data_IF_141094534681
#
_entry.id   IF_141094534681
#
_cell.length_a   1.000
_cell.length_b   1.000
_cell.length_c   1.000
_cell.angle_alpha   90.00
_cell.angle_beta   90.00
_cell.angle_gamma   90.00
#
_symmetry.space_group_name_H-M   'P 1'
#
loop_
_entity.id
_entity.type
_entity.pdbx_description
1 polymer ?
#
# COMPACT_ATOMS: atom_id res chain seq x y z
N UNK A 1 -16.00 0.01 -2.47
CA UNK A 1 -14.53 -0.19 -1.73
C UNK A 1 -13.93 -1.00 -0.79
N UNK A 2 -13.74 -2.01 -0.80
CA UNK A 2 -13.43 -2.96 0.34
C UNK A 2 -12.39 -2.62 1.45
N UNK A 3 -11.31 -2.71 0.94
CA UNK A 3 -10.48 -2.68 2.17
C UNK A 3 -9.02 -2.01 1.49
N UNK A 4 -9.12 -0.63 1.72
CA UNK A 4 -7.91 0.14 1.06
C UNK A 4 -6.49 -0.40 1.59
N UNK A 5 -6.42 -1.56 2.58
CA UNK A 5 -5.28 -2.12 2.94
C UNK A 5 -4.78 -3.21 1.62
N UNK A 6 -5.65 -3.86 1.16
CA UNK A 6 -5.05 -4.54 0.19
C UNK A 6 -4.88 -3.90 -1.11
N UNK A 7 -4.89 -2.26 -1.56
CA UNK A 7 -3.99 -1.73 -2.24
C UNK A 7 -2.98 -1.42 -1.98
N UNK A 8 -2.72 -1.42 -0.51
CA UNK A 8 -1.57 -1.01 0.15
C UNK A 8 -0.71 -2.32 -0.13
N UNK A 9 -0.61 -3.18 0.57
CA UNK A 9 -0.26 -4.62 -0.21
C UNK A 9 0.17 -5.35 -1.69
N UNK A 10 -1.12 -4.80 -2.38
CA UNK A 10 -0.59 -4.55 -3.67
C UNK A 10 0.73 -4.06 -3.92
N UNK A 11 0.89 -2.35 -3.69
CA UNK A 11 1.63 -1.66 -3.84
C UNK A 11 2.68 -2.41 -3.19
N UNK A 12 2.95 -2.99 -2.18
CA UNK A 12 4.28 -3.72 -1.47
C UNK A 12 4.95 -4.67 -1.94
N UNK A 13 4.15 -5.53 -2.94
CA UNK A 13 4.30 -6.45 -3.81
C UNK A 13 4.67 -5.96 -4.66
N UNK A 14 4.21 -5.02 -5.80
CA UNK A 14 5.36 -4.64 -6.70
C UNK A 14 6.55 -4.03 -6.40
N UNK A 15 6.21 -3.09 -5.48
CA UNK A 15 7.32 -2.18 -5.42
C UNK A 15 8.76 -3.04 -4.57
N UNK A 16 8.48 -4.10 -4.27
CA UNK A 16 9.60 -5.27 -3.94
C UNK A 16 9.51 -6.25 -4.30
N UNK A 17 9.12 -6.08 -5.48
CA UNK A 17 9.44 -6.97 -7.02
C UNK A 17 8.95 -8.48 -6.89
N UNK A 18 8.11 -8.69 -5.59
CA UNK A 18 7.51 -9.91 -5.30
C UNK A 18 7.05 -9.92 -3.57
N UNK A 19 6.71 -11.51 -3.22
CA UNK A 19 6.00 -11.89 -2.25
C UNK A 19 6.94 -12.12 -0.89
N UNK A 20 8.12 -12.16 -1.27
CA UNK A 20 9.48 -12.38 -0.09
C UNK A 20 9.81 -11.23 0.75
N UNK A 21 10.00 -10.54 -0.06
CA UNK A 21 10.58 -9.18 0.11
C UNK A 21 9.49 -8.69 0.91
N UNK A 22 8.27 -8.29 -0.03
CA UNK A 22 6.76 -7.57 0.68
C UNK A 22 7.20 -8.27 2.23
N UNK A 23 6.59 -9.72 2.02
CA UNK A 23 6.33 -10.12 3.56
C UNK A 23 7.42 -9.34 4.66
N UNK A 24 9.01 -9.29 4.40
CA UNK A 24 9.57 -8.74 4.95
C UNK A 24 9.62 -7.51 5.86
N UNK A 25 9.24 -6.98 4.77
CA UNK A 25 8.68 -5.48 4.76
C UNK A 25 7.49 -5.29 5.79
N UNK A 26 6.89 -6.02 5.84
CA UNK A 26 5.31 -5.23 6.44
C UNK A 26 5.00 -6.41 7.44
N UNK A 27 5.81 -7.34 7.78
CA UNK A 27 5.53 -8.29 8.50
C UNK A 27 4.74 -9.23 8.95
N UNK A 28 3.77 -9.86 7.40
CA UNK A 28 2.91 -10.06 7.54
C UNK A 28 2.98 -11.65 6.90
N UNK A 29 2.33 -12.72 7.13
CA UNK A 29 2.63 -13.97 7.02
C UNK A 29 2.12 -13.77 5.42
N UNK A 30 2.76 -14.71 4.54
CA UNK A 30 3.21 -15.25 3.42
C UNK A 30 1.61 -15.34 2.39
N UNK A 31 1.09 -16.48 3.62
CA UNK A 31 -0.01 -17.05 2.85
C UNK A 31 -1.49 -15.65 3.14
N UNK A 32 -1.36 -15.00 3.90
CA UNK A 32 -2.05 -13.96 4.34
C UNK A 32 -2.04 -12.58 3.61
N UNK A 33 -1.10 -12.29 2.83
CA UNK A 33 -0.37 -11.43 1.92
C UNK A 33 -1.23 -12.09 0.39
N UNK A 34 -0.85 -12.92 0.65
CA UNK A 34 -0.96 -13.70 -1.05
C UNK A 34 -2.53 -14.28 -0.79
N UNK A 35 -3.11 -14.16 0.11
CA UNK A 35 -4.78 -14.57 -0.02
C UNK A 35 -5.51 -12.78 -0.28
N UNK A 36 -4.77 -11.96 0.43
CA UNK A 36 -5.39 -10.47 0.26
C UNK A 36 -5.28 -10.14 -1.34
N UNK A 37 -4.26 -10.43 -2.04
CA UNK A 37 -3.94 -10.01 -3.21
C UNK A 37 -4.83 -11.20 -4.15
N UNK A 38 -4.56 -12.50 -3.80
CA UNK A 38 -5.99 -13.13 -4.86
C UNK A 38 -7.37 -12.70 -4.45
N UNK A 39 -7.60 -12.16 -3.63
CA UNK A 39 -8.92 -11.54 -3.21
C UNK A 39 -9.70 -10.37 -4.25
N UNK A 40 -8.64 -9.31 -4.07
CA UNK A 40 -8.22 -8.30 -4.63
C UNK A 40 -8.35 -8.60 -6.25
N UNK A 41 -7.41 -9.46 -6.79
CA UNK A 41 -7.98 -9.89 -8.26
C UNK A 41 -9.10 -10.37 -8.76
N UNK A 42 -10.06 -11.29 -7.62
CA UNK A 42 -11.45 -11.94 -7.72
C UNK A 42 -12.37 -10.69 -7.72
N UNK A 43 -12.22 -9.60 -6.59
CA UNK A 43 -12.70 -8.64 -6.84
C UNK A 43 -12.98 -8.18 -8.10
N UNK A 44 -11.20 -7.30 -8.98
CA UNK A 44 -11.67 -6.90 -9.79
C UNK A 44 -12.36 -7.13 -10.70
N UNK A 45 -11.94 -8.74 -10.96
CA UNK A 45 -12.12 -9.74 -11.82
C UNK A 45 -10.84 -9.69 -13.62
N UNK A 46 -9.88 -9.00 -13.03
CA UNK A 46 -8.64 -9.17 -13.28
C UNK A 46 -7.48 -9.87 -12.72
N UNK A 47 -6.64 -10.39 -13.41
CA UNK A 47 -5.43 -10.30 -12.88
C UNK A 47 -4.09 -9.13 -13.13
N UNK A 48 -3.87 -9.18 -11.68
CA UNK A 48 -3.24 -7.88 -11.31
C UNK A 48 -1.46 -8.54 -11.81
N UNK A 49 -0.70 -9.70 -11.28
CA UNK A 49 -0.01 -10.34 -11.75
C UNK A 49 0.16 -11.48 -12.57
N UNK A 50 1.42 -11.76 -12.95
CA UNK A 50 1.43 -13.10 -14.07
C UNK A 50 1.53 -13.94 -13.01
N UNK A 51 0.92 -15.05 -13.58
CA UNK A 51 1.16 -16.21 -12.27
C UNK A 51 1.89 -17.51 -13.24
N UNK A 52 1.98 -17.18 -14.41
CA UNK A 52 2.62 -18.22 -15.36
C UNK A 52 4.24 -18.45 -15.25
N UNK A 53 4.56 -17.31 -15.11
CA UNK A 53 5.59 -16.60 -15.60
C UNK A 53 6.47 -16.95 -13.95
N UNK A 54 8.31 -17.60 -14.08
CA UNK A 54 8.78 -17.79 -13.16
C UNK A 54 9.46 -16.58 -12.48
N UNK A 55 9.60 -15.76 -13.38
CA UNK A 55 9.82 -14.20 -12.53
C UNK A 55 8.83 -13.31 -12.38
N UNK A 56 8.96 -12.87 -11.24
CA UNK A 56 7.72 -11.98 -10.74
C UNK A 56 7.23 -11.48 -11.60
N UNK A 57 6.32 -10.51 -12.39
CA UNK A 57 6.00 -9.59 -12.61
C UNK A 57 4.55 -9.18 -13.20
N UNK A 58 4.49 -8.32 -13.46
CA UNK A 58 3.07 -6.98 -13.31
C UNK A 58 2.62 -7.22 -14.85
N UNK A 59 0.91 -7.81 -14.72
CA UNK A 59 0.32 -7.90 -15.96
C UNK A 59 0.17 -5.84 -16.30
N UNK A 60 -0.18 -5.84 -17.58
CA UNK A 60 -0.41 -4.50 -18.38
C UNK A 60 -1.67 -3.64 -17.33
N UNK A 61 -2.58 -4.25 -17.06
CA UNK A 61 -3.65 -3.96 -16.29
C UNK A 61 -3.11 -3.73 -14.59
N UNK A 62 -1.93 -4.76 -14.12
CA UNK A 62 -2.09 -4.29 -13.04
C UNK A 62 -0.95 -3.13 -12.96
N UNK A 63 -0.07 -3.05 -13.85
CA UNK A 63 0.65 -1.69 -14.21
C UNK A 63 -0.15 -0.59 -13.43
N UNK A 64 -1.17 -0.31 -14.81
CA UNK A 64 -2.11 0.46 -14.46
C UNK A 64 -2.96 0.79 -13.04
N UNK A 65 -3.10 -0.30 -12.59
CA UNK A 65 -3.58 -0.41 -11.63
C UNK A 65 -3.00 0.33 -10.71
N UNK A 66 -1.81 -0.38 -10.07
CA UNK A 66 -0.72 -0.07 -9.30
C UNK A 66 -0.29 1.59 -9.54
N UNK A 67 -0.50 2.21 -10.56
CA UNK A 67 -0.19 3.70 -10.46
C UNK A 67 -0.83 4.61 -9.77
N UNK A 68 -2.48 3.87 -10.28
CA UNK A 68 -3.52 4.74 -9.35
C UNK A 68 -3.86 4.52 -7.72
N UNK A 69 -3.29 3.16 -7.18
CA UNK A 69 -2.57 2.72 -6.42
C UNK A 69 -1.80 3.90 -5.29
N UNK A 70 -0.88 3.89 -6.11
CA UNK A 70 0.30 4.96 -5.75
C UNK A 70 -0.67 6.31 -5.23
N UNK A 71 -0.97 6.59 -6.54
CA UNK A 71 -1.63 7.81 -6.36
C UNK A 71 -2.62 8.49 -4.96
N UNK A 72 -3.44 7.11 -4.88
CA UNK A 72 -4.26 7.11 -3.96
C UNK A 72 -3.49 7.24 -2.21
N UNK A 73 -2.83 6.36 -2.66
CA UNK A 73 -1.32 6.33 -1.14
C UNK A 73 -1.27 7.88 -0.90
N UNK A 74 -0.44 8.40 -2.19
CA UNK A 74 0.35 9.66 -1.80
C UNK A 74 -0.98 10.91 -1.39
N UNK A 75 -1.95 10.57 -1.79
CA UNK A 75 -2.84 11.14 -1.73
C UNK A 75 -3.31 11.48 0.29
N UNK A 76 -3.52 10.24 0.41
CA UNK A 76 -4.05 9.93 1.67
C UNK A 76 -2.89 10.30 2.85
N UNK A 77 -1.44 10.28 2.25
CA UNK A 77 -0.42 10.71 2.99
C UNK A 77 -0.62 12.23 2.85
N UNK A 78 -0.75 12.95 2.43
CA UNK A 78 -0.74 14.17 2.21
C UNK A 78 -2.52 14.70 3.33
N UNK A 79 -3.01 14.25 3.08
CA UNK A 79 -3.84 14.53 3.93
C UNK A 79 -3.75 14.57 5.25
N UNK A 80 -3.02 13.45 6.26
CA UNK A 80 -2.59 13.34 7.14
C UNK A 80 -1.45 14.49 7.70
N UNK A 81 -0.80 14.69 6.76
CA UNK A 81 0.35 15.46 6.77
C UNK A 81 -0.02 17.03 6.78
N UNK A 82 -1.25 17.45 6.06
CA UNK A 82 -2.15 18.54 6.38
C UNK A 82 -2.14 18.95 7.76
N UNK A 83 -3.13 17.77 8.02
CA UNK A 83 -3.40 17.80 9.43
C UNK A 83 -2.34 18.27 10.50
N UNK A 84 -1.28 17.28 10.30
CA UNK A 84 -0.11 17.44 11.48
C UNK A 84 0.54 18.78 11.13
N UNK A 85 0.40 19.24 10.15
CA UNK A 85 1.23 20.49 10.26
C UNK A 85 -0.30 21.48 10.83
N UNK A 86 -1.32 21.34 10.71
CA UNK A 86 -1.79 22.42 11.30
C UNK A 86 -1.50 22.21 12.93
N UNK A 87 -1.71 20.91 13.03
CA UNK A 87 -1.16 20.49 14.78
C UNK A 87 -0.03 21.25 15.52
N UNK A 88 0.78 21.06 14.46
CA UNK A 88 2.04 21.48 14.88
C UNK A 88 2.42 23.10 14.35
N UNK A 89 1.45 23.83 13.80
CA UNK A 89 1.78 24.79 13.59
C UNK A 89 2.21 26.41 14.45
N UNK A 90 1.63 26.46 15.19
CA UNK A 90 1.64 27.09 16.44
C UNK A 90 3.07 27.13 16.92
N UNK A 91 3.82 26.00 16.92
CA UNK A 91 5.19 26.31 17.37
C UNK A 91 6.08 26.34 16.43
N UNK A 92 6.00 26.64 14.87
CA UNK A 92 6.84 26.59 14.31
C UNK A 92 7.79 25.43 14.01
N UNK A 93 7.79 24.46 14.44
CA UNK A 93 8.33 23.94 13.84
C UNK A 93 8.03 22.62 13.21
N UNK A 94 9.06 21.99 12.63
CA UNK A 94 9.00 21.70 12.02
C UNK A 94 8.31 20.52 11.66
N UNK A 95 8.41 19.60 10.86
CA UNK A 95 7.74 18.36 11.21
C UNK A 95 8.61 18.09 10.54
N UNK A 96 8.44 16.84 10.03
CA UNK A 96 8.23 16.05 9.74
C UNK A 96 7.79 14.88 9.48
N UNK A 97 7.13 14.25 8.75
CA UNK A 97 6.51 13.50 8.42
C UNK A 97 6.92 12.50 7.92
N UNK A 98 6.98 11.37 8.42
CA UNK A 98 7.29 9.83 7.72
C UNK A 98 6.19 9.45 6.45
N UNK A 99 6.59 9.40 5.19
CA UNK A 99 5.45 8.69 4.90
C UNK A 99 5.40 7.27 5.52
N UNK A 100 6.46 6.42 5.98
CA UNK A 100 6.19 5.26 6.52
C UNK A 100 5.75 4.98 7.85
N UNK A 101 5.89 6.06 8.25
CA UNK A 101 5.07 6.09 9.77
C UNK A 101 3.65 6.42 9.63
N UNK A 102 3.03 7.20 8.43
CA UNK A 102 2.01 7.44 8.22
C UNK A 102 1.44 6.21 7.60
N UNK A 103 1.69 5.56 7.06
CA UNK A 103 1.14 4.67 6.45
C UNK A 103 0.91 3.40 7.64
N UNK A 104 2.11 3.19 8.26
CA UNK A 104 1.64 2.10 9.24
C UNK A 104 0.69 2.95 10.52
N UNK A 105 0.65 4.17 11.08
CA UNK A 105 -0.38 4.10 11.80
C UNK A 105 -2.07 4.00 10.99
N UNK A 106 -1.81 4.20 9.80
CA UNK A 106 -3.49 4.06 8.79
C UNK A 106 -3.85 2.19 8.98
N UNK A 107 -2.45 2.39 9.35
CA UNK A 107 -2.35 0.75 9.47
C UNK A 107 -3.20 -0.13 10.32
N UNK A 108 -2.68 0.64 11.45
CA UNK A 108 -3.11 0.27 12.73
C UNK A 108 -3.77 0.52 13.46
N UNK A 109 -4.64 1.64 12.84
CA UNK A 109 -5.76 2.01 13.25
C UNK A 109 -5.78 2.14 14.25
N UNK A 110 -6.48 1.73 13.69
CA UNK A 110 -6.80 1.46 14.38
C UNK A 110 -7.17 2.15 15.16
N UNK A 111 -7.19 2.14 15.49
CA UNK A 111 -6.71 2.59 16.07
C UNK A 111 -7.10 4.04 16.30
N UNK A 112 -6.91 4.15 15.78
CA UNK A 112 -7.21 5.19 16.00
C UNK A 112 -8.57 5.83 16.06
#
# INVERSE_FOLDING_TARGET
>A
MKDLNDLYYFVQVVDHGGYAAAVRANDIQKSELSRRIQQLEERLGVRLLNRSSRRFSVTEIGREYYDRCVAMLVEAEAADEMIAQVRSEPRGIVRVSCPVALINFAADDDGL
#
